data_IF_586808057739
#
_entry.id   IF_586808057739
#
_cell.length_a   1.000
_cell.length_b   1.000
_cell.length_c   1.000
_cell.angle_alpha   90.00
_cell.angle_beta   90.00
_cell.angle_gamma   90.00
#
_symmetry.space_group_name_H-M   'P 1'
#
loop_
_entity.id
_entity.type
_entity.pdbx_description
1 polymer ?
#
# COMPACT_ATOMS: atom_id res chain seq x y z
N UNK A 1 16.96 10.47 11.26
CA UNK A 1 17.08 9.38 11.12
C UNK A 1 15.64 8.83 12.37
N UNK A 2 14.76 7.86 12.03
CA UNK A 2 14.11 7.23 13.05
C UNK A 2 14.45 6.89 14.08
N UNK A 3 14.23 6.94 15.57
CA UNK A 3 14.63 6.32 16.65
C UNK A 3 14.34 5.16 17.30
N UNK A 4 12.92 4.84 16.84
CA UNK A 4 12.23 3.85 17.17
C UNK A 4 11.27 3.28 15.78
N UNK A 5 11.66 2.07 15.86
CA UNK A 5 11.39 0.79 14.93
C UNK A 5 10.21 0.62 15.13
N UNK A 6 8.81 0.74 13.61
CA UNK A 6 7.42 0.55 14.16
C UNK A 6 6.75 -0.37 14.45
N UNK A 7 7.59 -2.02 14.29
CA UNK A 7 6.63 -2.91 14.75
C UNK A 7 7.28 -2.88 16.72
N UNK A 8 8.09 -2.38 17.25
CA UNK A 8 8.68 -1.95 18.40
C UNK A 8 7.43 -1.16 18.92
N UNK A 9 7.33 -0.04 18.12
CA UNK A 9 6.26 1.23 18.70
C UNK A 9 4.66 0.43 18.84
N UNK A 10 4.51 -0.42 17.87
CA UNK A 10 3.18 -0.69 18.18
C UNK A 10 3.08 -2.19 19.30
N UNK A 11 4.00 -2.64 19.20
CA UNK A 11 4.24 -4.10 20.35
C UNK A 11 4.28 -3.21 22.07
N UNK A 12 5.18 -1.98 22.14
CA UNK A 12 5.06 -1.89 23.39
C UNK A 12 4.28 -0.59 23.57
N UNK A 13 3.36 -0.10 22.75
CA UNK A 13 2.18 0.76 22.77
C UNK A 13 3.12 2.42 22.98
N UNK A 14 4.18 2.51 22.02
CA UNK A 14 4.81 3.70 22.43
C UNK A 14 4.45 4.95 21.04
N UNK A 15 4.08 5.90 22.19
CA UNK A 15 3.03 7.31 21.67
C UNK A 15 3.93 7.97 20.69
N UNK A 16 3.43 8.77 20.08
CA UNK A 16 4.03 9.78 19.05
C UNK A 16 5.06 9.32 17.88
N UNK A 17 5.50 7.93 17.66
CA UNK A 17 6.27 7.61 15.84
C UNK A 17 5.62 7.29 15.25
N UNK A 18 4.02 6.80 15.15
CA UNK A 18 3.60 6.98 13.96
C UNK A 18 2.24 7.37 14.00
N UNK A 19 1.19 7.78 13.16
CA UNK A 19 -0.10 7.72 12.99
C UNK A 19 -0.99 6.64 12.63
N UNK A 20 -2.16 6.53 12.43
CA UNK A 20 -2.61 4.94 12.02
C UNK A 20 -4.02 5.81 10.94
N UNK A 21 -3.48 6.77 10.28
CA UNK A 21 -4.47 7.58 9.19
C UNK A 21 -3.88 7.92 8.12
N UNK A 22 -3.29 6.87 7.64
CA UNK A 22 -2.93 6.85 6.57
C UNK A 22 -4.38 6.66 5.52
N UNK A 23 -4.59 7.70 4.11
CA UNK A 23 -5.51 7.82 3.87
C UNK A 23 -5.87 6.61 2.86
N UNK A 24 -7.18 5.89 2.68
CA UNK A 24 -7.40 5.19 1.30
C UNK A 24 -7.56 5.29 0.28
N UNK A 25 -7.74 7.02 0.07
CA UNK A 25 -7.73 7.11 -1.39
C UNK A 25 -7.39 8.58 -1.22
N UNK A 26 -6.33 9.18 -2.70
CA UNK A 26 -5.76 9.98 -2.83
C UNK A 26 -6.62 12.18 -2.29
N UNK A 27 -6.22 12.48 -1.38
CA UNK A 27 -6.71 13.34 -0.77
C UNK A 27 -7.13 14.47 -1.56
N UNK A 28 -6.74 14.62 -2.94
CA UNK A 28 -7.31 15.30 -3.87
C UNK A 28 -7.05 14.60 -5.48
N UNK A 29 -8.86 13.94 -5.51
CA UNK A 29 -8.73 13.40 -6.91
C UNK A 29 -8.12 14.39 -7.85
N UNK A 30 -7.31 14.21 -8.94
CA UNK A 30 -7.52 15.10 -10.37
C UNK A 30 -7.11 14.20 -11.72
N UNK A 31 -6.90 14.12 -12.69
CA UNK A 31 -6.62 13.49 -13.72
C UNK A 31 -4.67 13.24 -13.98
N UNK A 32 -4.66 11.82 -13.40
CA UNK A 32 -3.38 11.46 -12.78
C UNK A 32 -2.46 11.18 -13.82
N UNK A 33 -3.09 11.22 -15.05
CA UNK A 33 -2.06 10.54 -16.05
C UNK A 33 -2.34 11.68 -17.63
N UNK A 34 -2.65 12.34 -17.06
CA UNK A 34 -3.69 13.85 -18.48
C UNK A 34 -2.32 14.89 -18.29
N UNK A 35 -2.28 15.78 -19.81
CA UNK A 35 -1.08 17.05 -19.54
C UNK A 35 -2.16 18.08 -19.28
N UNK A 36 -1.79 19.28 -18.68
CA UNK A 36 -0.34 19.26 -17.96
C UNK A 36 -0.43 19.81 -16.26
N UNK A 37 0.37 20.14 -15.32
CA UNK A 37 0.88 20.09 -14.18
C UNK A 37 0.01 20.92 -13.62
N UNK A 38 -1.63 20.80 -13.59
CA UNK A 38 -2.10 21.96 -12.76
C UNK A 38 -2.17 21.55 -11.39
N UNK A 39 -1.69 20.66 -11.00
CA UNK A 39 -1.60 19.68 -9.77
C UNK A 39 -0.33 19.99 -9.08
N UNK A 40 -0.89 20.76 -7.60
CA UNK A 40 0.63 20.95 -6.65
C UNK A 40 1.42 19.82 -6.49
N UNK A 41 2.40 20.17 -6.86
CA UNK A 41 3.50 19.11 -6.62
C UNK A 41 3.75 18.90 -5.17
N UNK A 42 3.96 19.46 -4.24
CA UNK A 42 3.89 19.85 -2.79
C UNK A 42 3.69 18.33 -2.69
N UNK A 43 4.47 17.54 -1.83
CA UNK A 43 4.27 16.25 -1.05
C UNK A 43 4.10 16.56 0.21
N UNK A 44 3.75 15.79 1.29
CA UNK A 44 3.99 16.44 2.63
C UNK A 44 4.68 15.37 3.49
N UNK A 45 5.68 15.27 4.56
CA UNK A 45 6.38 14.33 5.12
C UNK A 45 5.12 13.59 6.05
N UNK A 46 5.37 12.54 6.51
CA UNK A 46 5.09 11.82 7.41
C UNK A 46 5.25 10.77 7.62
N UNK A 47 5.28 9.91 9.01
CA UNK A 47 4.72 8.34 9.41
C UNK A 47 3.67 7.92 9.54
N UNK A 48 3.00 7.21 9.07
CA UNK A 48 1.11 7.21 8.71
C UNK A 48 1.15 5.42 8.13
N UNK A 49 0.17 4.88 9.02
CA UNK A 49 -0.07 3.53 8.64
C UNK A 49 -1.13 3.27 8.16
N UNK A 50 -1.90 2.32 7.48
CA UNK A 50 -3.15 1.41 7.05
C UNK A 50 -3.34 0.62 8.27
N UNK A 51 -4.10 0.61 9.38
CA UNK A 51 -4.43 -0.29 10.25
C UNK A 51 -6.00 -0.91 9.47
N UNK A 52 -5.30 -2.17 9.26
CA UNK A 52 -6.37 -3.34 8.34
C UNK A 52 -6.83 -4.74 9.33
N UNK A 53 -7.69 -5.06 9.44
CA UNK A 53 -8.46 -6.29 10.56
C UNK A 53 -7.93 -7.05 9.76
N UNK A 54 -7.46 -8.13 11.24
CA UNK A 54 -6.94 -9.48 10.66
C UNK A 54 -7.71 -9.90 9.58
N UNK A 55 -7.61 -11.05 8.96
CA UNK A 55 -8.20 -12.06 7.40
C UNK A 55 -9.29 -11.10 6.93
N UNK A 56 -9.10 -9.76 6.79
CA UNK A 56 -9.68 -9.23 5.59
C UNK A 56 -9.30 -9.31 4.60
N UNK A 57 -10.17 -9.26 3.40
CA UNK A 57 -9.66 -9.55 1.88
C UNK A 57 -9.82 -7.72 1.40
N UNK A 58 -8.43 -7.59 0.75
CA UNK A 58 -8.33 -6.38 0.61
C UNK A 58 -7.70 -6.21 -0.66
N UNK A 59 -8.45 -5.05 -1.71
CA UNK A 59 -8.20 -5.04 -3.02
C UNK A 59 -7.52 -3.45 -2.74
N UNK A 60 -6.18 -3.28 -3.46
CA UNK A 60 -5.49 -2.39 -3.51
C UNK A 60 -5.16 -2.09 -5.05
N UNK A 61 -5.70 -0.39 -5.25
CA UNK A 61 -5.14 0.11 -6.60
C UNK A 61 -4.18 1.18 -6.67
N UNK A 62 -3.31 0.35 -7.36
CA UNK A 62 -1.79 1.36 -7.42
C UNK A 62 -1.92 2.13 -8.37
N UNK A 63 -2.20 3.57 -8.89
CA UNK A 63 -2.45 4.59 -9.76
C UNK A 63 -0.78 5.34 -10.13
N UNK A 64 -0.20 4.82 -11.25
CA UNK A 64 0.80 5.66 -11.53
C UNK A 64 0.26 7.29 -12.15
N UNK A 65 1.36 7.99 -11.28
CA UNK A 65 0.69 9.65 -12.37
C UNK A 65 2.02 10.34 -13.01
N UNK A 66 1.32 11.20 -13.84
CA UNK A 66 2.22 12.41 -14.89
C UNK A 66 3.14 13.28 -14.04
N UNK A 67 3.03 13.14 -12.48
CA UNK A 67 3.89 14.16 -11.74
C UNK A 67 5.08 13.95 -12.01
N UNK A 68 5.80 14.85 -12.81
CA UNK A 68 7.09 15.30 -12.86
C UNK A 68 7.54 14.19 -14.14
N UNK A 69 7.15 13.27 -13.77
CA UNK A 69 7.77 11.85 -14.82
C UNK A 69 6.92 11.17 -15.03
N UNK A 70 6.15 10.46 -16.34
CA UNK A 70 5.86 9.01 -16.23
C UNK A 70 6.53 7.86 -16.27
N UNK A 71 7.00 6.86 -15.30
CA UNK A 71 7.82 6.65 -15.00
C UNK A 71 7.18 4.75 -14.81
N UNK A 72 8.07 3.71 -15.05
CA UNK A 72 7.36 2.41 -14.13
C UNK A 72 7.84 2.45 -13.05
N UNK A 73 6.65 1.79 -12.03
CA UNK A 73 6.96 1.40 -10.67
C UNK A 73 6.73 0.07 -10.19
N UNK A 74 7.89 -0.74 -9.82
CA UNK A 74 8.10 -1.69 -9.07
C UNK A 74 7.04 -1.40 -7.94
N UNK A 75 5.95 -2.31 -7.10
CA UNK A 75 5.45 -1.74 -5.68
C UNK A 75 5.61 -3.20 -5.14
N UNK A 76 5.76 -3.37 -4.17
CA UNK A 76 6.33 -4.84 -3.28
C UNK A 76 5.61 -4.14 -1.96
N UNK A 77 5.06 -5.99 -1.64
CA UNK A 77 4.26 -6.09 -0.19
C UNK A 77 5.17 -6.64 0.37
N UNK A 78 5.90 -6.12 1.71
CA UNK A 78 6.20 -7.30 2.67
C UNK A 78 4.91 -8.14 3.63
N UNK A 79 5.21 -9.44 3.93
CA UNK A 79 4.62 -10.49 4.60
C UNK A 79 3.52 -10.66 3.84
N UNK A 80 3.28 -10.99 2.52
CA UNK A 80 2.35 -11.55 1.64
C UNK A 80 2.58 -11.53 0.10
N UNK A 81 2.14 -12.41 -0.36
CA UNK A 81 1.88 -12.60 -1.71
C UNK A 81 0.33 -11.91 -1.84
N UNK A 82 0.39 -11.26 -3.35
CA UNK A 82 -1.10 -11.08 -3.91
C UNK A 82 -1.05 -11.36 -5.13
N UNK A 83 -2.54 -11.36 -5.34
CA UNK A 83 -2.87 -12.01 -7.22
C UNK A 83 -3.27 -10.51 -7.74
N UNK A 84 -2.66 -10.36 -8.83
CA UNK A 84 -2.83 -9.21 -9.70
C UNK A 84 -4.04 -9.24 -10.78
N UNK A 85 -5.09 -8.86 -10.30
CA UNK A 85 -6.30 -9.30 -10.72
C UNK A 85 -6.73 -8.58 -12.09
N UNK A 86 -5.80 -6.61 -12.16
CA UNK A 86 -5.98 -6.30 -13.70
C UNK A 86 -5.03 -5.20 -13.01
N UNK A 87 -4.46 -5.04 -15.07
CA UNK A 87 -3.98 -3.52 -15.10
C UNK A 87 -4.33 -2.90 -15.95
N UNK A 88 -4.14 -1.87 -16.50
CA UNK A 88 -4.19 -0.58 -17.45
C UNK A 88 -3.70 -0.16 -17.46
N UNK A 89 -3.69 1.16 -18.77
CA UNK A 89 -2.96 2.28 -18.38
C UNK A 89 -4.32 3.44 -18.81
N UNK A 90 -3.76 4.63 -18.44
CA UNK A 90 -4.74 5.82 -17.64
C UNK A 90 -5.03 5.83 -16.65
N UNK A 91 -6.36 6.58 -16.22
CA UNK A 91 -6.65 6.40 -14.63
C UNK A 91 -7.33 5.42 -14.36
N UNK A 92 -7.83 4.36 -13.50
CA UNK A 92 -8.66 3.21 -12.81
C UNK A 92 -9.81 3.90 -12.88
N UNK A 93 -10.88 3.25 -13.50
CA UNK A 93 -11.98 3.32 -13.22
C UNK A 93 -12.79 2.21 -12.54
N UNK A 94 -13.07 2.99 -11.27
CA UNK A 94 -13.84 1.39 -10.37
C UNK A 94 -15.19 1.40 -10.71
N UNK A 95 -15.91 2.00 -11.81
CA UNK A 95 -17.34 1.49 -12.13
C UNK A 95 -17.09 0.50 -13.30
N UNK A 96 -15.98 0.82 -14.02
CA UNK A 96 -15.20 -0.20 -15.42
C UNK A 96 -14.39 -1.28 -15.36
N UNK A 97 -12.81 -0.79 -14.97
CA UNK A 97 -12.19 -1.76 -15.30
C UNK A 97 -12.36 -3.35 -14.21
N UNK A 98 -12.85 -3.33 -12.58
CA UNK A 98 -12.92 -4.27 -12.44
C UNK A 98 -13.88 -5.08 -12.94
N UNK A 99 -14.42 -5.00 -14.10
CA UNK A 99 -15.37 -5.92 -14.97
C UNK A 99 -14.25 -6.82 -16.31
N UNK A 100 -13.22 -6.39 -16.37
CA UNK A 100 -12.55 -7.01 -17.00
C UNK A 100 -11.03 -7.66 -16.21
N UNK A 101 -11.07 -7.79 -14.81
CA UNK A 101 -10.55 -8.33 -14.21
C UNK A 101 -10.49 -10.10 -14.05
N UNK A 102 -9.18 -10.18 -14.39
CA UNK A 102 -9.01 -12.02 -13.91
C UNK A 102 -9.25 -12.62 -12.76
N UNK A 103 -10.30 -13.22 -12.48
CA UNK A 103 -11.02 -13.86 -11.17
C UNK A 103 -10.61 -15.01 -10.93
N UNK A 104 -9.91 -15.86 -12.31
CA UNK A 104 -9.95 -17.13 -12.48
C UNK A 104 -9.02 -17.89 -11.62
N UNK A 105 -7.99 -16.86 -13.09
CA UNK A 105 -5.98 -17.25 -12.27
C UNK A 105 -5.10 -16.10 -12.74
N UNK A 106 -5.09 -15.34 -11.60
CA UNK A 106 -4.44 -13.79 -11.86
C UNK A 106 -3.25 -14.31 -11.13
N UNK A 107 -2.19 -14.45 -11.60
CA UNK A 107 -0.74 -14.32 -11.31
C UNK A 107 -1.01 -14.13 -10.03
N UNK A 108 -0.26 -15.22 -8.73
CA UNK A 108 0.14 -14.61 -7.59
C UNK A 108 1.84 -13.94 -7.28
N UNK A 109 2.15 -12.68 -6.87
CA UNK A 109 3.34 -12.30 -6.71
C UNK A 109 3.61 -11.55 -5.50
N UNK A 110 4.53 -11.14 -4.85
CA UNK A 110 4.90 -9.93 -4.18
C UNK A 110 5.23 -8.83 -4.66
N UNK A 111 5.37 -8.51 -5.99
CA UNK A 111 5.76 -7.63 -6.42
C UNK A 111 5.10 -7.10 -7.91
N UNK A 112 4.65 -6.36 -8.08
CA UNK A 112 3.62 -5.87 -9.70
C UNK A 112 4.42 -4.58 -10.13
N UNK A 113 4.75 -4.63 -11.25
CA UNK A 113 4.69 -3.67 -12.27
C UNK A 113 3.56 -2.20 -12.41
N UNK A 114 3.86 -1.32 -12.37
CA UNK A 114 2.90 -0.13 -12.18
C UNK A 114 3.16 -0.31 -13.50
N UNK A 115 3.12 0.29 -14.80
CA UNK A 115 3.08 0.24 -16.14
C UNK A 115 2.98 1.81 -15.84
N UNK A 116 4.07 2.39 -16.60
CA UNK A 116 4.14 3.92 -17.34
C UNK A 116 2.30 4.53 -16.92
N UNK A 117 2.26 5.44 -16.62
CA UNK A 117 1.03 6.44 -17.17
C UNK A 117 -0.11 5.75 -16.40
N UNK A 118 -0.22 4.33 -16.17
CA UNK A 118 -1.22 3.30 -15.81
C UNK A 118 -1.85 2.73 -14.34
N UNK A 119 -2.01 1.40 -13.84
CA UNK A 119 -2.45 1.05 -12.71
C UNK A 119 -2.67 -0.15 -12.99
N UNK A 120 -2.47 -0.71 -11.60
CA UNK A 120 -2.55 -2.04 -10.84
C UNK A 120 -3.27 -2.52 -9.94
N UNK A 121 -4.41 -3.41 -9.99
CA UNK A 121 -5.49 -3.72 -9.01
C UNK A 121 -4.48 -5.02 -8.76
N UNK A 122 -4.20 -5.27 -7.15
CA UNK A 122 -4.24 -6.42 -6.24
C UNK A 122 -5.50 -6.53 -4.91
N UNK A 123 -5.37 -7.76 -5.22
CA UNK A 123 -5.83 -8.03 -3.54
C UNK A 123 -4.94 -9.39 -3.30
N UNK A 124 -5.31 -9.19 -1.62
CA UNK A 124 -4.54 -10.36 -1.15
C UNK A 124 -5.73 -10.50 0.32
N UNK A 125 -5.77 -11.09 1.22
CA UNK A 125 -6.26 -11.45 2.27
C UNK A 125 -4.90 -11.05 3.59
N UNK A 126 -5.49 -10.31 4.41
CA UNK A 126 -4.70 -9.89 5.46
C UNK A 126 -4.51 -10.07 6.77
N UNK A 127 -3.66 -11.86 6.37
CA UNK A 127 -3.89 -13.17 7.44
C UNK A 127 -2.38 -13.27 8.04
N UNK A 128 -1.59 -12.42 7.76
CA UNK A 128 -0.30 -12.38 8.47
C UNK A 128 -0.12 -11.34 9.36
N UNK A 129 -0.70 -11.83 10.78
CA UNK A 129 -0.75 -10.46 12.04
C UNK A 129 0.94 -10.16 12.22
N UNK A 130 1.07 -8.88 12.67
CA UNK A 130 2.19 -8.04 13.05
C UNK A 130 2.56 -7.44 14.89
N UNK A 131 1.62 -8.14 15.61
CA UNK A 131 2.01 -7.77 17.00
C UNK A 131 0.48 -8.74 17.84
N UNK A 132 0.34 -8.17 19.29
CA UNK A 132 -0.75 -8.55 19.99
C UNK A 132 -2.10 -8.62 19.31
N UNK A 133 -2.13 -8.96 18.80
CA UNK A 133 -3.87 -8.78 18.97
C UNK A 133 -4.11 -10.06 19.54
N UNK A 134 -5.80 -10.02 19.68
CA UNK A 134 -6.52 -10.76 20.87
C UNK A 134 -6.15 -12.47 19.91
N UNK A 135 -5.79 -12.40 18.97
CA UNK A 135 -6.15 -13.92 17.93
C UNK A 135 -4.87 -14.80 17.37
N UNK A 136 -3.62 -13.88 17.90
CA UNK A 136 -2.30 -14.76 17.70
C UNK A 136 -1.07 -14.46 17.75
N UNK A 137 0.22 -15.20 18.63
CA UNK A 137 1.43 -15.89 18.56
C UNK A 137 2.26 -14.89 17.92
N UNK A 138 2.25 -13.68 17.95
CA UNK A 138 4.13 -12.59 17.43
C UNK A 138 4.73 -12.70 18.58
N UNK A 139 5.74 -13.28 18.64
CA UNK A 139 6.36 -13.01 19.78
C UNK A 139 7.14 -11.50 20.17
N UNK A 140 7.24 -10.95 21.22
CA UNK A 140 8.17 -9.96 21.13
C UNK A 140 8.93 -9.62 20.15
N UNK A 141 9.09 -8.06 19.73
CA UNK A 141 10.61 -7.98 19.23
C UNK A 141 12.38 -8.74 20.10
N UNK A 142 12.84 -9.25 19.52
CA UNK A 142 13.87 -9.22 20.87
C UNK A 142 14.83 -8.13 21.39
N UNK A 143 14.64 -8.36 22.48
CA UNK A 143 15.28 -7.10 23.55
C UNK A 143 16.17 -6.93 23.49
N UNK A 144 17.48 -7.25 22.45
CA UNK A 144 18.46 -6.53 22.08
C UNK A 144 18.61 -6.20 20.87
N UNK A 145 17.66 -5.80 20.11
CA UNK A 145 17.29 -5.35 18.92
C UNK A 145 17.49 -3.56 18.79
N UNK A 146 19.16 -3.52 17.95
CA UNK A 146 19.86 -2.21 17.81
C UNK A 146 18.87 -1.21 17.74
N UNK A 147 19.22 0.10 18.92
CA UNK A 147 18.49 0.88 18.23
C UNK A 147 19.08 1.81 17.33
N UNK A 148 18.05 2.54 16.55
CA UNK A 148 18.14 2.99 15.44
C UNK A 148 19.00 4.36 15.24
#
# INVERSE_FOLDING_TARGET
MPQVALLRAHYFDVKGVFKTDFPDNPPKAFNYTGAPLTANLFTTKGTRLSKIAFNSTVELVIQDTNLLSVESHPFHLHGFNFFVVGTGIGNFNSAKDPTTYNLVDPPERNTVGVSTGGWAAIRFRADNPDGPGKDQSVRPPPKDLPQC
#
